data_IF_388198082462
#
_entry.id   IF_388198082462
#
_cell.length_a   1.000
_cell.length_b   1.000
_cell.length_c   1.000
_cell.angle_alpha   90.00
_cell.angle_beta   90.00
_cell.angle_gamma   90.00
#
_symmetry.space_group_name_H-M   'P 1'
#
loop_
_entity.id
_entity.type
_entity.pdbx_description
1 polymer ?
#
# COMPACT_ATOMS: atom_id res chain seq x y z
N UNK A 1 -29.45 -12.68 -7.00
CA UNK A 1 -28.84 -13.41 -7.02
C UNK A 1 -27.06 -13.57 -7.02
N UNK A 2 -26.14 -13.36 -6.93
CA UNK A 2 -24.65 -13.69 -7.09
C UNK A 2 -24.55 -14.51 -7.96
N UNK A 3 -24.15 -13.95 -9.26
CA UNK A 3 -23.52 -15.44 -10.23
C UNK A 3 -22.36 -16.28 -10.27
N UNK A 4 -22.27 -17.15 -10.45
CA UNK A 4 -20.97 -18.15 -10.43
C UNK A 4 -19.75 -17.07 -10.81
N UNK A 5 -20.11 -16.52 -11.95
CA UNK A 5 -18.71 -15.99 -11.94
C UNK A 5 -18.32 -14.23 -11.28
N UNK A 6 -19.60 -13.70 -9.96
CA UNK A 6 -19.14 -12.85 -9.27
C UNK A 6 -18.58 -13.98 -7.99
N UNK A 7 -18.92 -14.80 -8.00
CA UNK A 7 -18.46 -15.44 -6.60
C UNK A 7 -17.06 -16.08 -7.27
N UNK A 8 -16.74 -16.36 -8.27
CA UNK A 8 -15.31 -16.94 -9.14
C UNK A 8 -14.09 -15.59 -8.78
N UNK A 9 -14.94 -14.26 -9.53
CA UNK A 9 -14.19 -13.01 -9.07
C UNK A 9 -14.07 -12.67 -7.86
N UNK A 10 -14.44 -13.06 -6.60
CA UNK A 10 -13.96 -12.59 -5.58
C UNK A 10 -12.95 -13.44 -4.94
N UNK A 11 -13.48 -14.63 -5.03
CA UNK A 11 -12.56 -15.49 -4.38
C UNK A 11 -11.31 -15.49 -5.34
N UNK A 12 -10.86 -15.20 -6.56
CA UNK A 12 -9.83 -15.01 -7.16
C UNK A 12 -9.17 -13.79 -6.53
N UNK A 13 -9.77 -12.49 -6.13
CA UNK A 13 -8.91 -10.90 -5.79
C UNK A 13 -8.92 -11.08 -4.46
N UNK A 14 -9.24 -11.93 -3.54
CA UNK A 14 -9.34 -12.23 -2.26
C UNK A 14 -7.76 -12.77 -1.34
N UNK A 15 -7.03 -13.26 -2.24
CA UNK A 15 -5.28 -13.38 -2.29
C UNK A 15 -4.69 -12.45 -2.58
N UNK A 16 -4.68 -10.99 -3.10
CA UNK A 16 -4.13 -10.17 -3.31
C UNK A 16 -4.45 -8.91 -2.79
N UNK A 17 -5.80 -9.04 -2.42
CA UNK A 17 -6.37 -7.91 -1.25
C UNK A 17 -5.40 -8.17 -0.15
N UNK A 18 -5.35 -9.81 0.31
CA UNK A 18 -5.28 -9.98 1.67
C UNK A 18 -3.40 -9.69 1.71
N UNK A 19 -2.70 -10.05 0.64
CA UNK A 19 -1.30 -9.55 0.54
C UNK A 19 -1.40 -8.05 0.31
N UNK A 20 -2.32 -7.55 0.02
CA UNK A 20 -2.15 -5.98 -0.02
C UNK A 20 -2.51 -5.26 1.46
N UNK A 21 -3.43 -5.49 1.95
CA UNK A 21 -4.06 -5.28 3.41
C UNK A 21 -2.47 -5.78 4.58
N UNK A 22 -1.95 -6.80 4.39
CA UNK A 22 -0.74 -7.58 5.30
C UNK A 22 0.53 -6.18 5.04
N UNK A 23 0.34 -5.91 3.96
CA UNK A 23 1.83 -5.02 3.20
C UNK A 23 1.25 -4.13 3.54
N UNK A 24 0.50 -3.46 4.08
CA UNK A 24 0.07 -2.11 4.56
C UNK A 24 -0.18 -2.00 5.96
N UNK A 25 -0.08 -3.28 6.73
CA UNK A 25 -0.60 -3.22 8.20
C UNK A 25 0.77 -3.05 8.71
N UNK A 26 1.72 -3.66 7.44
CA UNK A 26 3.59 -3.52 7.93
C UNK A 26 3.83 -2.45 7.81
N UNK A 27 3.59 -1.23 6.50
CA UNK A 27 4.12 -0.38 6.61
C UNK A 27 3.80 0.77 7.81
N UNK A 28 2.48 0.76 8.68
CA UNK A 28 2.25 1.21 9.68
C UNK A 28 3.20 1.08 10.70
N UNK A 29 3.84 0.27 10.61
CA UNK A 29 5.04 0.10 11.88
C UNK A 29 5.84 1.01 11.61
N UNK A 30 6.34 1.03 10.46
CA UNK A 30 7.50 2.14 9.94
C UNK A 30 6.67 3.10 9.77
N UNK A 31 5.63 4.15 9.29
CA UNK A 31 4.88 5.27 9.88
C UNK A 31 5.47 5.25 11.23
N UNK A 32 4.83 5.16 12.26
CA UNK A 32 4.90 5.08 13.34
C UNK A 32 6.44 5.37 13.86
N UNK A 33 7.42 4.46 13.99
CA UNK A 33 8.69 4.47 13.89
C UNK A 33 9.08 6.16 13.39
N UNK A 34 8.56 6.09 12.34
CA UNK A 34 9.57 7.34 11.78
C UNK A 34 8.39 8.85 12.10
N UNK A 35 7.46 8.60 13.41
CA UNK A 35 6.92 9.62 13.79
C UNK A 35 7.14 9.58 14.85
N UNK A 36 7.98 8.50 15.73
CA UNK A 36 8.38 8.88 17.06
C UNK A 36 10.00 8.89 16.74
N UNK A 37 10.78 9.30 15.93
CA UNK A 37 11.77 9.80 15.40
C UNK A 37 11.79 11.31 15.62
N UNK A 38 10.37 11.71 14.63
CA UNK A 38 10.17 13.51 14.42
C UNK A 38 10.17 13.97 16.26
N UNK A 39 9.70 12.73 16.93
CA UNK A 39 8.52 13.29 18.48
C UNK A 39 10.07 13.80 19.28
N UNK A 40 11.07 12.56 19.34
CA UNK A 40 12.35 12.55 20.00
C UNK A 40 13.05 13.76 19.73
N UNK A 41 12.65 14.80 18.31
CA UNK A 41 13.52 15.97 18.62
C UNK A 41 12.34 17.66 18.73
N UNK A 42 11.35 17.08 19.60
CA UNK A 42 9.99 17.60 19.32
C UNK A 42 9.12 18.01 18.37
N UNK A 43 9.80 17.41 17.59
CA UNK A 43 8.73 17.97 16.04
C UNK A 43 7.76 16.58 15.75
N UNK A 44 6.90 16.91 14.89
CA UNK A 44 5.91 16.28 14.77
C UNK A 44 5.46 16.22 13.47
N UNK A 45 5.32 15.18 12.98
CA UNK A 45 5.37 14.21 11.40
C UNK A 45 4.05 13.30 11.23
N UNK A 46 3.14 13.86 10.66
CA UNK A 46 1.59 12.69 10.43
C UNK A 46 1.34 13.26 9.03
N UNK A 47 1.67 11.99 8.23
CA UNK A 47 1.59 11.30 7.06
C UNK A 47 0.24 11.54 7.00
N UNK A 48 -0.66 10.89 7.66
CA UNK A 48 -1.89 10.40 7.66
C UNK A 48 -2.84 11.94 7.20
N UNK A 49 -2.78 12.52 8.20
CA UNK A 49 -3.57 14.13 8.00
C UNK A 49 -3.25 15.30 7.30
N UNK A 50 -1.68 15.01 6.14
CA UNK A 50 -1.17 15.43 5.12
C UNK A 50 -1.26 14.47 3.86
N UNK A 51 -2.25 15.00 3.16
CA UNK A 51 -2.40 14.57 1.52
C UNK A 51 -1.25 14.62 1.00
N UNK A 52 -0.75 16.28 0.72
CA UNK A 52 0.13 16.36 -0.54
C UNK A 52 1.35 15.36 0.70
N UNK A 53 2.02 15.52 1.76
CA UNK A 53 3.08 14.39 2.43
C UNK A 53 3.03 13.54 1.46
N UNK A 54 1.86 12.52 1.66
CA UNK A 54 1.79 10.99 1.05
C UNK A 54 2.04 10.87 -0.53
N UNK A 55 1.36 12.19 -1.37
CA UNK A 55 1.40 12.07 -2.73
C UNK A 55 3.36 12.46 -2.90
N UNK A 56 3.72 13.41 -2.21
CA UNK A 56 5.08 13.35 -2.31
C UNK A 56 6.04 12.33 -2.11
N UNK A 57 5.70 11.54 -1.05
CA UNK A 57 6.19 9.99 -0.82
C UNK A 57 6.12 9.54 -1.69
N UNK A 58 4.77 9.30 -2.57
CA UNK A 58 4.64 7.90 -3.53
C UNK A 58 4.97 8.59 -4.74
N UNK A 59 4.95 10.07 -5.52
CA UNK A 59 5.42 10.55 -6.63
C UNK A 59 5.99 11.28 -6.84
N UNK A 60 6.55 12.12 -6.05
CA UNK A 60 7.40 12.89 -6.24
C UNK A 60 8.76 12.57 -4.59
N UNK A 61 9.24 12.05 -5.38
CA UNK A 61 10.26 11.74 -3.66
C UNK A 61 11.15 12.52 -3.59
N UNK A 62 11.18 13.31 -4.49
CA UNK A 62 12.48 14.31 -4.19
C UNK A 62 11.77 15.55 -3.61
N UNK A 63 11.12 15.73 -3.40
CA UNK A 63 10.07 16.91 -2.68
C UNK A 63 9.51 16.12 -1.67
N UNK A 64 9.81 15.21 -0.98
CA UNK A 64 9.47 15.04 0.50
C UNK A 64 10.29 15.57 1.14
N UNK A 65 11.31 15.72 1.54
CA UNK A 65 12.17 16.61 2.63
C UNK A 65 12.51 17.78 1.75
N UNK A 66 12.20 18.66 2.69
CA UNK A 66 11.93 20.23 2.16
C UNK A 66 13.26 20.66 2.94
N UNK A 67 13.64 22.14 2.60
CA UNK A 67 15.12 22.48 3.04
C UNK A 67 14.80 23.31 4.52
N UNK A 68 13.11 23.54 4.33
CA UNK A 68 12.78 23.83 5.85
C UNK A 68 12.44 23.06 6.91
N UNK A 69 12.34 21.61 6.66
CA UNK A 69 12.44 20.35 7.34
C UNK A 69 13.00 20.85 8.61
N UNK A 70 12.56 20.66 9.67
CA UNK A 70 13.98 20.75 11.27
C UNK A 70 14.77 19.39 11.03
N UNK A 71 15.34 19.29 12.30
CA UNK A 71 16.52 17.78 11.89
C UNK A 71 15.48 16.41 12.04
N UNK A 72 15.06 16.63 13.21
CA UNK A 72 13.66 15.03 13.23
C UNK A 72 12.88 14.90 12.30
N UNK A 73 11.76 15.49 11.63
CA UNK A 73 11.64 15.92 10.30
C UNK A 73 11.97 14.86 9.61
N UNK A 74 13.29 15.44 9.20
CA UNK A 74 13.98 15.30 7.95
C UNK A 74 14.79 13.91 8.07
N UNK A 75 14.82 13.75 9.35
CA UNK A 75 15.29 12.31 9.71
C UNK A 75 14.04 10.81 9.24
N UNK A 76 13.23 11.49 10.06
CA UNK A 76 11.95 10.48 9.69
C UNK A 76 11.82 10.66 8.44
N UNK A 77 11.97 11.53 7.45
CA UNK A 77 11.66 11.46 6.71
C UNK A 77 12.38 10.60 5.63
N UNK A 78 13.98 10.22 5.83
CA UNK A 78 14.56 9.57 5.35
C UNK A 78 14.39 8.16 5.50
N UNK A 79 14.03 8.38 6.81
CA UNK A 79 13.68 6.50 7.01
C UNK A 79 12.10 5.91 6.03
N UNK A 80 11.49 6.90 5.95
CA UNK A 80 9.91 6.36 5.31
C UNK A 80 10.50 6.46 4.11
N UNK A 81 11.56 7.18 3.55
CA UNK A 81 12.30 7.46 1.90
C UNK A 81 12.58 5.85 1.42
N UNK A 82 13.47 5.58 2.83
CA UNK A 82 13.96 4.04 2.26
C UNK A 82 12.91 2.98 2.67
N UNK A 83 12.13 3.35 2.76
CA UNK A 83 11.37 1.88 2.90
C UNK A 83 10.19 2.25 1.99
N UNK A 84 10.08 3.09 1.10
CA UNK A 84 9.18 3.81 0.06
C UNK A 84 9.79 2.48 -1.06
N UNK A 85 10.74 2.22 -1.55
CA UNK A 85 10.63 0.84 -2.85
C UNK A 85 10.08 0.08 -2.49
N UNK A 86 11.07 -1.47 -1.20
CA UNK A 86 9.67 -2.06 -0.63
C UNK A 86 8.12 -2.27 -0.56
N UNK A 87 8.06 -0.88 -0.11
CA UNK A 87 6.63 -0.64 0.12
C UNK A 87 5.44 -0.66 -1.49
N UNK A 88 6.19 0.05 -1.82
CA UNK A 88 5.24 -0.09 -3.23
C UNK A 88 5.63 -0.71 -4.18
N UNK A 89 6.77 -1.84 -4.03
CA UNK A 89 7.21 -2.96 -4.73
C UNK A 89 6.17 -4.11 -4.06
N UNK A 90 5.71 -4.08 -2.96
CA UNK A 90 4.40 -5.36 -2.43
C UNK A 90 3.39 -4.38 -2.57
N UNK A 91 2.81 -3.18 -3.15
CA UNK A 91 1.53 -2.82 -3.07
C UNK A 91 0.93 -3.49 -4.53
N UNK A 92 2.09 -2.84 -5.54
CA UNK A 92 2.52 -3.25 -6.94
C UNK A 92 1.89 -4.67 -7.44
N UNK A 93 2.67 -5.81 -6.25
CA UNK A 93 2.67 -7.40 -6.36
C UNK A 93 1.21 -7.45 -5.91
N UNK A 94 0.62 -7.05 -4.80
CA UNK A 94 -1.24 -7.50 -4.46
C UNK A 94 -1.80 -7.18 -5.49
N UNK A 95 -1.41 -5.60 -6.17
CA UNK A 95 -2.58 -5.58 -7.20
C UNK A 95 -2.69 -6.16 -8.48
N UNK A 96 -1.03 -6.83 -8.91
CA UNK A 96 -1.01 -7.76 -9.71
C UNK A 96 -1.70 -8.99 -9.33
N UNK A 97 -1.55 -9.46 -8.03
CA UNK A 97 -2.45 -10.66 -7.66
C UNK A 97 -3.85 -10.92 -7.95
N UNK A 98 -4.19 -9.57 -7.58
CA UNK A 98 -5.77 -9.21 -7.24
C UNK A 98 -6.41 -9.32 -8.77
N UNK A 99 -5.91 -8.67 -9.73
CA UNK A 99 -5.77 -8.68 -11.02
C UNK A 99 -5.75 -9.84 -11.72
N UNK A 100 -4.50 -10.97 -11.88
CA UNK A 100 -4.99 -12.15 -12.13
C UNK A 100 -5.63 -13.12 -11.61
N UNK A 101 -6.07 -13.17 -10.37
CA UNK A 101 -6.96 -13.32 -9.59
C UNK A 101 -8.32 -13.67 -9.86
N UNK A 102 -8.83 -12.45 -10.03
CA UNK A 102 -9.96 -11.89 -10.71
C UNK A 102 -10.22 -12.68 -12.09
N UNK A 103 -9.31 -12.58 -12.65
CA UNK A 103 -9.30 -12.89 -14.10
C UNK A 103 -9.37 -14.80 -14.18
N UNK A 104 -8.62 -15.48 -13.42
CA UNK A 104 -8.78 -16.55 -13.49
C UNK A 104 -9.80 -17.17 -12.51
N UNK A 105 -10.35 -16.49 -11.68
CA UNK A 105 -11.86 -16.77 -10.64
C UNK A 105 -12.90 -16.62 -11.75
N UNK A 106 -12.86 -15.76 -12.12
CA UNK A 106 -13.62 -15.55 -13.34
C UNK A 106 -14.19 -16.73 -14.52
N UNK A 107 -13.00 -16.71 -14.96
CA UNK A 107 -12.63 -17.63 -16.21
C UNK A 107 -13.05 -19.47 -15.65
N UNK A 108 -12.40 -19.88 -14.85
CA UNK A 108 -12.94 -20.86 -13.85
C UNK A 108 -14.61 -20.91 -13.70
N UNK A 109 -14.82 -19.88 -13.28
CA UNK A 109 -16.33 -19.96 -12.53
C UNK A 109 -17.09 -19.84 -14.09
N UNK A 110 -16.61 -19.58 -14.83
CA UNK A 110 -17.39 -19.78 -16.30
C UNK A 110 -17.30 -21.21 -16.97
N UNK A 111 -16.07 -21.60 -16.90
CA UNK A 111 -15.70 -22.81 -17.32
C UNK A 111 -16.47 -24.59 -16.59
N UNK A 112 -16.72 -24.13 -15.15
CA UNK A 112 -17.07 -24.65 -14.36
C UNK A 112 -18.72 -24.32 -14.43
N UNK A 113 -19.41 -23.76 -14.91
CA UNK A 113 -21.01 -23.50 -15.07
C UNK A 113 -21.49 -24.91 -16.13
N UNK A 114 -22.42 -25.10 -14.98
CA UNK A 114 -23.13 -26.53 -15.95
C UNK A 114 -23.44 -25.61 -17.24
N UNK A 115 -23.41 -26.23 -18.42
CA UNK A 115 -24.01 -25.34 -19.66
C UNK A 115 -22.96 -25.00 -20.12
N UNK A 116 -22.10 -25.11 -20.11
CA UNK A 116 -20.60 -24.24 -21.33
C UNK A 116 -20.03 -25.37 -22.04
#
# INVERSE_FOLDING_TARGET
MVSASEVGFFLGIAPGVGYALWSHARAQQAFQAAQRTAQAHGEWLDLAATPTLRFHFVFRPQRFIRPNDGEGVRQAKAQLLAMRKPFLRRHALGALLAAVGAFVGMALALGLAPGA
#
